data_IF_318096573302
#
_entry.id   IF_318096573302
#
_cell.length_a   1.000
_cell.length_b   1.000
_cell.length_c   1.000
_cell.angle_alpha   90.00
_cell.angle_beta   90.00
_cell.angle_gamma   90.00
#
_symmetry.space_group_name_H-M   'P 1'
#
loop_
_entity.id
_entity.type
_entity.pdbx_description
1 polymer ?
#
# COMPACT_ATOMS: atom_id res chain seq x y z
N UNK A 1 26.89 -11.06 -28.49
CA UNK A 1 26.97 -9.94 -27.60
C UNK A 1 26.79 -9.83 -26.44
N UNK A 2 27.84 -10.06 -26.02
CA UNK A 2 28.11 -10.09 -24.30
C UNK A 2 27.59 -9.55 -23.27
N UNK A 3 26.28 -10.19 -22.30
CA UNK A 3 25.79 -9.12 -21.24
C UNK A 3 26.70 -9.28 -19.87
N UNK A 4 26.98 -7.75 -20.24
CA UNK A 4 27.76 -7.41 -18.82
C UNK A 4 26.86 -7.00 -18.08
N UNK A 5 26.85 -8.32 -17.20
CA UNK A 5 25.79 -8.07 -15.65
C UNK A 5 26.91 -7.10 -14.82
N UNK A 6 26.82 -5.84 -14.76
CA UNK A 6 27.05 -4.70 -13.95
C UNK A 6 26.99 -5.55 -12.44
N UNK A 7 27.83 -5.81 -12.18
CA UNK A 7 27.69 -6.09 -10.65
C UNK A 7 27.76 -4.96 -10.03
N UNK A 8 26.03 -4.65 -9.43
CA UNK A 8 25.97 -3.37 -8.25
C UNK A 8 26.44 -3.29 -6.99
N UNK A 9 27.58 -2.61 -6.96
CA UNK A 9 28.21 -1.98 -5.89
C UNK A 9 27.77 -1.63 -4.27
N UNK A 10 27.76 -2.30 -3.48
CA UNK A 10 26.64 -2.02 -2.36
C UNK A 10 26.52 -0.67 -2.20
N UNK A 11 27.43 0.33 -2.66
CA UNK A 11 27.05 1.76 -2.47
C UNK A 11 25.98 2.11 -3.12
N UNK A 12 25.41 1.38 -3.73
CA UNK A 12 24.26 2.20 -4.84
C UNK A 12 22.78 1.79 -3.95
N UNK A 13 22.91 0.92 -3.21
CA UNK A 13 21.24 0.44 -2.59
C UNK A 13 21.04 1.33 -1.81
N UNK A 14 19.85 1.60 -1.66
CA UNK A 14 18.65 2.08 0.29
C UNK A 14 18.47 0.52 0.77
N UNK A 15 17.82 -0.16 0.01
CA UNK A 15 17.63 -1.28 0.75
C UNK A 15 17.30 -2.80 0.00
N UNK A 16 17.71 -3.44 0.35
CA UNK A 16 17.79 -5.06 -0.15
C UNK A 16 17.00 -6.14 1.09
N UNK A 17 16.26 -6.79 0.26
CA UNK A 17 15.31 -8.48 0.37
C UNK A 17 15.12 -9.58 0.09
N UNK A 18 16.47 -10.44 1.02
CA UNK A 18 16.78 -11.19 0.71
C UNK A 18 16.24 -12.47 1.51
N UNK A 19 15.57 -13.40 0.27
CA UNK A 19 15.37 -14.70 0.65
C UNK A 19 14.07 -14.62 2.18
N UNK A 20 13.33 -13.44 1.50
CA UNK A 20 12.32 -13.32 2.97
C UNK A 20 11.25 -13.79 3.23
N UNK A 21 11.24 -14.58 4.26
CA UNK A 21 10.22 -15.60 4.61
C UNK A 21 9.48 -15.06 5.76
N UNK A 22 7.97 -14.85 5.92
CA UNK A 22 7.51 -14.42 7.40
C UNK A 22 6.15 -15.52 7.42
N UNK A 23 6.02 -16.44 8.31
CA UNK A 23 5.15 -17.52 9.03
C UNK A 23 4.13 -16.78 10.36
N UNK A 24 3.02 -16.77 10.12
CA UNK A 24 2.13 -16.82 11.32
C UNK A 24 1.25 -18.14 11.55
N UNK A 25 1.16 -18.65 12.90
CA UNK A 25 0.49 -19.59 13.64
C UNK A 25 -0.49 -18.71 13.66
N UNK A 26 -1.86 -19.62 12.72
CA UNK A 26 -3.28 -19.32 13.22
C UNK A 26 -3.65 -20.41 13.69
N UNK A 27 -4.55 -20.78 14.54
CA UNK A 27 -5.45 -21.77 15.00
C UNK A 27 -6.51 -21.54 13.84
N UNK A 28 -6.40 -23.14 13.97
CA UNK A 28 -6.78 -23.50 12.34
C UNK A 28 -8.67 -23.96 13.02
N UNK A 29 -9.02 -24.63 14.73
CA UNK A 29 -9.88 -24.61 15.05
C UNK A 29 -10.39 -24.30 16.73
N UNK A 30 -11.12 -23.28 16.77
CA UNK A 30 -11.53 -22.97 17.79
C UNK A 30 -12.57 -23.92 18.31
N UNK A 31 -12.29 -25.11 18.93
CA UNK A 31 -13.08 -26.64 20.05
C UNK A 31 -14.23 -25.89 20.55
N UNK A 32 -15.65 -25.67 19.56
CA UNK A 32 -16.61 -24.37 20.11
C UNK A 32 -17.36 -25.42 21.53
N UNK A 33 -16.90 -26.63 21.84
CA UNK A 33 -17.30 -26.91 22.88
C UNK A 33 -16.46 -27.92 23.52
N UNK A 34 -16.11 -28.14 25.09
CA UNK A 34 -15.05 -29.14 25.66
C UNK A 34 -15.14 -30.37 25.69
N UNK A 35 -16.57 -30.72 25.24
CA UNK A 35 -16.45 -32.27 24.22
C UNK A 35 -15.70 -32.39 23.29
N UNK A 36 -15.54 -31.42 22.05
CA UNK A 36 -14.85 -31.31 21.73
C UNK A 36 -13.02 -30.88 21.54
N UNK A 37 -12.89 -30.48 22.64
CA UNK A 37 -11.64 -30.59 23.42
C UNK A 37 -11.18 -31.48 23.76
N UNK A 38 -12.01 -32.23 24.25
CA UNK A 38 -11.46 -33.68 25.18
C UNK A 38 -11.32 -34.78 23.98
N UNK A 39 -11.92 -34.49 23.07
CA UNK A 39 -12.07 -35.66 21.56
C UNK A 39 -11.14 -35.35 20.76
N UNK A 40 -10.51 -33.91 20.73
CA UNK A 40 -9.18 -33.93 19.96
C UNK A 40 -8.12 -34.15 20.64
N UNK A 41 -7.98 -34.56 22.08
CA UNK A 41 -6.71 -34.39 22.78
C UNK A 41 -6.13 -33.86 23.25
N UNK A 42 -6.87 -32.78 23.44
CA UNK A 42 -6.18 -31.31 24.42
C UNK A 42 -5.00 -30.57 23.04
N UNK A 43 -5.13 -30.87 21.62
CA UNK A 43 -3.91 -30.06 21.47
C UNK A 43 -5.07 -28.91 20.27
N UNK A 44 -4.85 -28.22 20.82
CA UNK A 44 -4.94 -26.92 19.73
C UNK A 44 -4.45 -27.22 18.48
N UNK A 45 -4.85 -27.49 17.33
CA UNK A 45 -3.81 -27.54 15.93
C UNK A 45 -3.97 -25.79 15.63
N UNK A 46 -2.82 -25.75 15.38
CA UNK A 46 -1.56 -24.53 14.65
C UNK A 46 -1.88 -25.06 13.37
N UNK A 47 -2.09 -23.68 12.26
CA UNK A 47 -1.78 -24.26 10.87
C UNK A 47 -0.97 -22.96 10.64
N UNK A 48 0.31 -23.12 10.11
CA UNK A 48 1.44 -22.32 9.32
C UNK A 48 0.71 -21.08 8.27
N UNK A 49 0.72 -19.97 8.15
CA UNK A 49 -0.03 -19.60 7.39
C UNK A 49 1.34 -18.48 6.88
N UNK A 50 2.20 -18.72 5.55
CA UNK A 50 2.66 -18.20 4.94
C UNK A 50 2.50 -16.61 4.30
N UNK A 51 2.68 -15.44 5.50
CA UNK A 51 2.93 -14.20 4.54
C UNK A 51 3.31 -13.94 3.88
N UNK A 52 4.65 -14.67 3.92
CA UNK A 52 5.71 -13.91 2.81
C UNK A 52 6.13 -15.24 2.50
N UNK A 53 6.73 -15.83 1.46
CA UNK A 53 7.40 -17.12 0.86
C UNK A 53 8.57 -16.22 -0.28
N UNK A 54 9.85 -16.81 0.04
CA UNK A 54 11.32 -16.19 -0.39
C UNK A 54 11.62 -15.07 -0.86
N UNK A 55 10.79 -13.74 -0.79
CA UNK A 55 10.87 -12.73 -1.31
C UNK A 55 12.06 -12.05 -1.55
N UNK A 56 12.80 -11.68 -2.54
CA UNK A 56 13.54 -10.98 -2.99
C UNK A 56 13.75 -10.22 -3.47
N UNK A 57 14.13 -8.80 -3.34
CA UNK A 57 14.19 -7.87 -4.65
C UNK A 57 15.26 -6.59 -3.98
N UNK A 58 16.17 -5.76 -4.49
CA UNK A 58 16.56 -5.00 -3.82
C UNK A 58 15.95 -3.20 -4.69
N UNK A 59 16.28 -1.97 -3.50
CA UNK A 59 15.85 -0.88 -4.05
C UNK A 59 16.96 0.19 -4.34
N UNK A 60 17.59 0.56 -5.39
CA UNK A 60 18.35 1.62 -5.96
C UNK A 60 18.37 3.43 -5.03
N UNK A 61 19.18 3.34 -4.77
CA UNK A 61 19.08 4.93 -4.38
C UNK A 61 18.47 5.68 -5.46
N UNK A 62 17.16 6.82 -5.20
CA UNK A 62 16.79 7.65 -5.61
C UNK A 62 15.43 7.11 -6.80
N UNK A 63 15.54 5.55 -6.70
CA UNK A 63 14.58 5.00 -7.44
C UNK A 63 13.19 4.80 -6.48
N UNK A 64 11.81 4.70 -6.71
CA UNK A 64 10.64 5.02 -6.74
C UNK A 64 9.79 3.92 -7.18
N UNK A 65 10.32 2.89 -5.93
CA UNK A 65 9.43 1.28 -6.41
C UNK A 65 8.30 1.53 -5.57
N UNK A 66 7.16 0.74 -6.81
CA UNK A 66 5.62 0.13 -6.10
C UNK A 66 5.69 -0.88 -5.75
N UNK A 67 5.15 -1.11 -4.64
CA UNK A 67 4.31 -2.72 -4.39
C UNK A 67 3.33 -2.98 -4.88
N UNK A 68 3.01 -3.33 -5.23
CA UNK A 68 1.17 -3.93 -5.55
C UNK A 68 0.64 -5.77 -5.62
N UNK A 69 -0.57 -5.26 -5.74
CA UNK A 69 -1.00 -6.98 -4.96
C UNK A 69 -2.45 -6.32 -4.54
N UNK A 70 -3.41 -7.88 -4.96
CA UNK A 70 -4.63 -8.46 -3.66
C UNK A 70 -4.44 -7.82 -2.59
N UNK A 71 -5.71 -7.56 -1.77
CA UNK A 71 -5.72 -7.87 -0.30
C UNK A 71 -5.32 -9.32 0.22
N UNK A 72 -4.49 -9.14 1.24
CA UNK A 72 -4.09 -10.27 1.86
C UNK A 72 -2.80 -10.84 0.79
N UNK A 73 -1.88 -10.18 -0.29
CA UNK A 73 -0.90 -10.67 -0.75
C UNK A 73 0.48 -10.53 0.07
N UNK A 74 0.25 -10.35 1.20
CA UNK A 74 1.33 -9.66 2.23
C UNK A 74 2.01 -8.43 2.23
N UNK A 75 1.30 -7.56 1.13
CA UNK A 75 2.23 -6.10 1.29
C UNK A 75 2.44 -5.80 2.61
N UNK A 76 1.30 -5.48 3.29
CA UNK A 76 1.54 -5.10 4.94
C UNK A 76 2.43 -5.65 5.63
N UNK A 77 2.54 -7.15 5.32
CA UNK A 77 3.60 -7.85 6.07
C UNK A 77 5.02 -7.25 5.81
N UNK A 78 5.07 -7.46 4.30
CA UNK A 78 6.61 -7.06 3.80
C UNK A 78 6.91 -5.55 4.10
N UNK A 79 6.09 -4.55 3.94
CA UNK A 79 6.55 -3.41 4.79
C UNK A 79 6.75 -3.08 6.14
N UNK A 80 6.47 -3.78 6.95
CA UNK A 80 6.18 -4.16 8.44
C UNK A 80 7.38 -4.99 8.50
N UNK A 81 7.99 -5.38 7.75
CA UNK A 81 8.98 -6.45 7.62
C UNK A 81 10.28 -5.13 7.16
N UNK A 82 10.49 -4.87 6.47
CA UNK A 82 10.88 -3.68 5.99
C UNK A 82 11.18 -2.63 7.29
N UNK A 83 9.91 -2.19 7.94
CA UNK A 83 10.26 -1.04 8.47
C UNK A 83 11.09 -1.49 9.90
N UNK A 84 11.47 -3.08 9.88
CA UNK A 84 11.81 -3.93 11.31
C UNK A 84 10.53 -3.62 12.21
N UNK A 85 9.44 -3.06 12.27
CA UNK A 85 8.45 -3.81 12.96
C UNK A 85 8.33 -5.22 13.12
N UNK A 86 8.34 -5.98 12.20
CA UNK A 86 8.48 -7.79 12.51
C UNK A 86 9.62 -8.01 11.44
N UNK A 87 9.51 -9.22 12.55
CA UNK A 87 11.38 -9.71 12.15
C UNK A 87 10.98 -10.85 11.31
N UNK A 88 11.29 -11.02 10.34
CA UNK A 88 11.41 -12.70 9.24
C UNK A 88 11.63 -13.95 10.00
N UNK A 89 10.74 -15.01 9.82
CA UNK A 89 11.13 -16.17 10.13
C UNK A 89 12.48 -16.69 9.36
N UNK A 90 13.08 -16.11 8.18
CA UNK A 90 14.06 -16.79 7.41
C UNK A 90 14.31 -15.42 6.65
N UNK A 91 15.54 -15.48 5.70
CA UNK A 91 16.10 -14.14 5.53
C UNK A 91 16.25 -13.25 5.89
N UNK A 92 16.88 -11.98 4.92
CA UNK A 92 17.90 -10.44 5.76
C UNK A 92 16.87 -9.19 4.69
N UNK A 93 17.04 -8.51 5.58
CA UNK A 93 16.81 -7.09 5.10
C UNK A 93 17.50 -6.33 5.55
N UNK A 94 17.96 -5.81 4.68
CA UNK A 94 19.51 -5.14 4.83
C UNK A 94 18.76 -3.44 4.27
N UNK A 95 18.97 -2.39 5.54
CA UNK A 95 18.82 -1.22 4.99
C UNK A 95 19.83 -0.31 4.90
N UNK A 96 20.14 0.75 4.18
CA UNK A 96 21.81 0.97 4.28
C UNK A 96 22.08 2.84 3.91
N UNK A 97 20.16 3.44 4.27
CA UNK A 97 19.93 4.48 4.20
C UNK A 97 18.95 5.07 5.32
N UNK A 98 19.17 6.06 6.03
CA UNK A 98 17.92 6.83 6.94
C UNK A 98 17.00 6.91 6.67
N UNK A 99 16.31 5.83 6.64
CA UNK A 99 14.57 5.46 6.58
C UNK A 99 13.44 6.42 7.75
N UNK A 100 12.89 6.20 6.63
CA UNK A 100 10.96 6.58 7.82
C UNK A 100 10.70 5.69 7.26
N UNK A 101 9.46 5.45 7.78
CA UNK A 101 8.77 4.52 7.44
C UNK A 101 6.85 5.44 8.19
N UNK A 102 6.03 5.13 7.05
CA UNK A 102 4.68 6.53 7.01
C UNK A 102 3.30 5.03 7.28
N UNK A 103 3.87 3.93 8.30
CA UNK A 103 3.18 2.80 8.71
C UNK A 103 2.40 2.76 9.91
N UNK A 104 3.26 3.44 11.02
CA UNK A 104 2.63 4.08 12.70
C UNK A 104 2.72 5.40 12.33
N UNK A 105 1.76 6.14 11.81
CA UNK A 105 2.21 7.36 11.99
C UNK A 105 1.42 7.79 13.74
N UNK A 106 2.93 8.59 14.55
CA UNK A 106 2.46 9.02 15.72
C UNK A 106 2.63 7.47 16.65
N UNK A 107 3.62 6.65 16.30
CA UNK A 107 4.15 5.66 16.94
C UNK A 107 5.26 6.21 18.00
N UNK A 108 4.81 6.13 19.22
CA UNK A 108 5.72 6.70 20.50
C UNK A 108 5.20 8.22 20.37
N UNK A 109 4.11 8.71 20.13
CA UNK A 109 3.69 9.99 20.67
C UNK A 109 3.15 9.46 22.03
N UNK A 110 3.29 10.20 22.75
CA UNK A 110 2.87 10.31 24.50
C UNK A 110 1.89 11.10 24.99
N UNK A 111 0.20 10.23 24.99
CA UNK A 111 -0.93 11.38 24.98
C UNK A 111 -0.89 12.97 26.24
N UNK A 112 -0.13 12.46 26.96
CA UNK A 112 0.16 13.37 28.28
C UNK A 112 1.03 14.68 28.20
N UNK A 113 1.68 14.64 26.70
CA UNK A 113 2.55 15.58 26.34
C UNK A 113 1.83 16.51 25.41
N UNK A 114 2.47 17.71 25.74
CA UNK A 114 2.01 18.57 23.90
C UNK A 114 2.30 17.93 22.99
N UNK A 115 2.02 18.65 21.92
CA UNK A 115 2.32 18.90 20.75
C UNK A 115 3.45 18.79 20.48
N UNK A 116 4.18 20.03 21.07
CA UNK A 116 5.48 20.54 21.00
C UNK A 116 6.36 19.56 21.71
N UNK A 117 6.18 18.98 22.90
CA UNK A 117 7.16 17.92 23.03
C UNK A 117 6.85 16.51 22.55
N UNK A 118 5.93 15.98 21.62
CA UNK A 118 5.65 15.39 21.23
C UNK A 118 6.28 14.94 19.47
N UNK A 119 6.94 16.23 19.40
CA UNK A 119 7.27 17.05 17.96
C UNK A 119 8.43 16.52 18.27
N UNK A 120 9.30 16.83 19.46
CA UNK A 120 10.38 16.15 19.89
C UNK A 120 10.99 14.90 19.84
N UNK A 121 10.14 14.64 21.09
CA UNK A 121 10.32 12.77 20.72
C UNK A 121 10.22 11.98 19.80
N UNK A 122 9.11 12.49 19.10
CA UNK A 122 9.13 11.35 18.05
C UNK A 122 10.34 11.45 17.31
N UNK A 123 10.54 12.77 16.35
CA UNK A 123 11.38 13.78 15.57
C UNK A 123 12.94 12.43 16.14
N UNK A 124 13.25 12.40 17.84
CA UNK A 124 14.40 11.99 18.63
C UNK A 124 14.07 10.36 17.56
N UNK A 125 13.40 9.79 17.90
CA UNK A 125 13.20 8.53 18.15
C UNK A 125 13.29 7.90 16.39
N UNK A 126 12.99 8.76 15.60
CA UNK A 126 13.27 8.79 14.05
C UNK A 126 14.91 9.21 13.57
N UNK A 127 15.78 9.62 14.76
CA UNK A 127 16.61 9.22 14.46
C UNK A 127 17.13 11.09 14.18
N UNK A 128 16.20 12.00 14.53
CA UNK A 128 17.03 13.82 14.11
C UNK A 128 17.74 13.49 15.97
N UNK A 129 18.65 14.56 15.58
CA UNK A 129 19.48 15.44 16.70
C UNK A 129 18.36 16.81 16.83
N UNK A 130 18.52 16.63 18.19
CA UNK A 130 17.91 17.88 19.02
C UNK A 130 18.05 19.42 18.53
N UNK A 131 18.88 19.57 17.74
CA UNK A 131 19.41 20.91 17.21
C UNK A 131 18.77 20.99 15.82
N UNK A 132 19.24 19.76 15.23
CA UNK A 132 18.25 19.72 14.12
C UNK A 132 16.58 19.95 14.09
N UNK A 133 16.28 18.72 15.55
CA UNK A 133 14.37 19.48 15.19
C UNK A 133 14.05 20.47 15.62
N UNK A 134 15.17 21.31 16.53
CA UNK A 134 14.50 22.49 16.76
C UNK A 134 15.02 23.85 15.56
N UNK A 135 15.05 23.22 14.60
CA UNK A 135 15.48 24.37 13.42
C UNK A 135 14.53 23.97 12.10
N UNK A 136 14.18 22.83 12.26
CA UNK A 136 12.76 22.25 11.39
C UNK A 136 11.50 22.69 11.89
N UNK A 137 11.11 22.47 13.47
CA UNK A 137 10.38 22.76 14.36
C UNK A 137 9.30 23.39 13.49
N UNK A 138 9.35 24.92 13.26
CA UNK A 138 8.40 25.68 12.87
C UNK A 138 7.59 25.31 11.33
N UNK A 139 8.61 24.55 10.55
CA UNK A 139 8.16 24.04 9.28
C UNK A 139 7.56 22.47 9.82
N UNK A 140 7.84 21.97 10.55
CA UNK A 140 6.78 20.77 11.16
C UNK A 140 5.82 20.95 11.44
N UNK A 141 5.26 22.50 12.15
CA UNK A 141 3.64 23.03 12.46
C UNK A 141 3.10 23.12 11.94
N UNK A 142 3.98 24.50 10.91
CA UNK A 142 3.41 24.75 10.03
C UNK A 142 2.64 23.81 8.85
N UNK A 143 3.25 23.17 8.35
CA UNK A 143 3.21 21.98 7.68
C UNK A 143 1.76 21.01 8.36
N UNK A 144 1.54 21.19 9.64
CA UNK A 144 0.32 20.01 10.03
C UNK A 144 -0.98 20.72 10.20
N UNK A 145 -0.73 22.63 9.99
CA UNK A 145 -1.24 23.36 10.39
C UNK A 145 -1.92 23.59 11.91
N UNK A 146 -0.93 22.95 12.93
CA UNK A 146 -1.79 22.88 14.20
C UNK A 146 -0.81 24.05 14.99
N UNK A 147 -0.72 25.48 14.22
CA UNK A 147 -0.19 26.19 15.53
C UNK A 147 -0.73 26.74 16.69
N UNK A 148 -1.94 27.19 16.55
CA UNK A 148 -2.90 27.26 17.54
C UNK A 148 -3.00 25.77 18.91
N UNK A 149 -2.66 24.81 18.18
CA UNK A 149 -2.96 23.52 19.25
C UNK A 149 -1.55 22.87 20.01
N UNK A 150 -0.56 23.57 19.18
CA UNK A 150 0.42 22.88 19.29
C UNK A 150 1.58 22.98 20.89
N UNK A 151 0.81 23.31 21.61
CA UNK A 151 0.93 23.59 23.30
C UNK A 151 0.25 22.63 23.89
N UNK A 152 -1.09 21.92 23.43
CA UNK A 152 -1.70 21.53 23.90
C UNK A 152 -1.38 19.88 24.19
N UNK A 153 -1.86 19.33 25.09
CA UNK A 153 -1.57 17.47 25.18
C UNK A 153 -2.51 16.78 23.94
N UNK A 154 -1.30 16.31 23.45
CA UNK A 154 -2.21 15.27 22.51
C UNK A 154 -3.39 14.43 22.96
N UNK A 155 -3.16 14.27 23.88
CA UNK A 155 -5.04 13.30 24.27
C UNK A 155 -6.19 14.13 23.79
N UNK A 156 -5.98 15.77 23.79
CA UNK A 156 -7.25 16.75 23.51
C UNK A 156 -7.06 16.75 21.71
N UNK A 157 -6.44 16.30 21.33
CA UNK A 157 -6.47 16.33 19.96
C UNK A 157 -7.31 15.67 18.73
N UNK A 158 -8.17 15.56 17.98
CA UNK A 158 -9.00 15.24 17.36
C UNK A 158 -8.02 13.91 16.26
N UNK A 159 -8.71 12.55 15.84
CA UNK A 159 -7.92 11.61 14.93
C UNK A 159 -7.42 12.19 14.14
N UNK A 160 -7.98 13.12 13.47
CA UNK A 160 -7.29 14.15 12.09
C UNK A 160 -5.89 15.06 12.39
N UNK A 161 -6.25 15.68 13.86
CA UNK A 161 -4.49 16.83 14.18
C UNK A 161 -4.00 15.59 14.61
N UNK A 162 -3.78 14.84 15.18
CA UNK A 162 -2.96 13.81 15.49
C UNK A 162 -2.61 13.15 14.25
N UNK A 163 -2.99 12.51 13.50
CA UNK A 163 -2.24 12.13 12.46
C UNK A 163 -1.40 13.10 11.79
N UNK A 164 -1.95 14.20 11.57
CA UNK A 164 -1.08 15.37 10.88
C UNK A 164 -0.37 15.78 11.18
N UNK A 165 -0.41 15.63 12.71
CA UNK A 165 1.16 16.12 13.29
C UNK A 165 2.15 14.93 12.79
N UNK A 166 1.94 14.08 13.55
CA UNK A 166 2.81 12.86 13.17
C UNK A 166 3.05 12.49 11.83
N UNK A 167 2.31 12.58 10.55
CA UNK A 167 2.47 13.08 8.99
C UNK A 167 3.49 13.89 9.03
N UNK A 168 3.00 15.12 9.81
CA UNK A 168 4.23 16.13 9.30
C UNK A 168 5.53 15.83 9.93
N UNK A 169 5.80 15.21 11.10
CA UNK A 169 7.11 14.84 12.35
C UNK A 169 8.07 13.98 10.80
N UNK A 170 7.02 13.03 10.65
CA UNK A 170 7.62 11.95 9.69
C UNK A 170 8.35 12.32 8.80
N UNK A 171 7.91 13.27 7.44
CA UNK A 171 8.02 13.84 6.22
C UNK A 171 9.20 14.71 6.44
N UNK A 172 9.22 15.32 7.52
CA UNK A 172 10.15 16.83 7.68
C UNK A 172 11.45 15.87 8.56
N UNK A 173 11.60 15.03 8.77
CA UNK A 173 12.88 13.85 9.08
C UNK A 173 14.16 14.29 8.04
N UNK A 174 13.22 14.36 6.64
CA UNK A 174 14.32 14.16 5.51
C UNK A 174 14.83 13.01 5.27
N UNK A 175 14.31 11.86 5.25
CA UNK A 175 14.63 10.55 5.01
C UNK A 175 15.44 10.38 4.10
N UNK A 176 16.59 9.44 3.35
CA UNK A 176 16.81 8.77 2.51
C UNK A 176 16.32 7.76 1.70
N UNK A 177 15.38 6.92 2.28
CA UNK A 177 15.06 6.19 2.38
C UNK A 177 13.48 6.44 3.19
N UNK A 178 11.99 6.49 2.07
CA UNK A 178 10.63 6.78 2.91
C UNK A 178 9.71 5.36 2.28
N UNK A 179 9.67 4.45 3.10
CA UNK A 179 8.14 3.73 3.23
C UNK A 179 6.97 4.47 3.17
N UNK A 180 6.14 3.90 2.33
CA UNK A 180 4.75 4.93 2.48
C UNK A 180 3.78 3.50 2.37
N UNK A 181 2.87 3.54 3.46
CA UNK A 181 1.77 2.74 3.09
C UNK A 181 0.42 3.47 2.52
N UNK A 182 -0.45 2.46 1.79
CA UNK A 182 -1.88 3.00 1.19
C UNK A 182 -1.90 4.25 2.07
N UNK A 183 -2.02 4.84 3.35
CA UNK A 183 -2.63 5.02 3.80
C UNK A 183 -2.14 6.89 3.19
N UNK A 184 -2.17 7.14 2.20
CA UNK A 184 -1.97 8.52 1.60
C UNK A 184 -3.57 9.35 1.62
N UNK A 185 -4.44 8.48 2.44
CA UNK A 185 -5.60 9.40 2.56
C UNK A 185 -5.83 9.78 3.87
N UNK A 186 -4.76 10.51 4.36
CA UNK A 186 -4.39 11.07 5.72
C UNK A 186 -5.23 12.47 6.05
N UNK A 187 -6.14 12.96 6.88
CA UNK A 187 -6.58 14.14 6.66
C UNK A 187 -7.69 14.33 5.85
N UNK A 188 -7.98 16.08 5.77
CA UNK A 188 -8.39 16.22 4.71
C UNK A 188 -8.00 16.47 3.10
N UNK A 189 -8.89 16.70 2.37
CA UNK A 189 -8.55 16.92 0.81
C UNK A 189 -7.13 17.89 0.84
N UNK A 190 -7.17 18.89 1.65
CA UNK A 190 -6.21 19.97 1.96
C UNK A 190 -5.00 19.45 2.28
N UNK A 191 -4.99 18.52 2.75
CA UNK A 191 -3.87 18.39 3.89
C UNK A 191 -3.49 16.95 2.57
N UNK A 192 -4.37 15.87 2.31
CA UNK A 192 -3.68 15.02 1.32
C UNK A 192 -2.93 15.56 -0.32
N UNK A 193 -3.40 16.61 -0.36
CA UNK A 193 -2.81 17.70 -1.61
C UNK A 193 -1.41 18.09 -0.85
N UNK A 194 -0.96 18.57 0.26
CA UNK A 194 0.43 18.78 0.72
C UNK A 194 1.41 17.50 0.67
N UNK A 195 0.62 16.58 1.27
CA UNK A 195 1.20 15.34 1.35
C UNK A 195 1.75 14.85 -0.36
N UNK A 196 0.96 15.02 -1.24
CA UNK A 196 1.07 14.90 -2.77
C UNK A 196 2.41 15.51 -3.07
N UNK A 197 2.22 16.89 -2.93
CA UNK A 197 3.09 17.80 -3.32
C UNK A 197 4.91 17.59 -2.54
N UNK A 198 4.95 17.14 -1.36
CA UNK A 198 6.18 16.84 -1.21
C UNK A 198 6.44 15.46 -1.40
N UNK A 199 5.74 14.29 -1.64
CA UNK A 199 5.88 13.42 -2.64
C UNK A 199 6.49 13.65 -3.71
N UNK A 200 6.29 14.58 -4.44
CA UNK A 200 6.68 14.93 -5.78
C UNK A 200 7.82 15.55 -5.77
N UNK A 201 8.10 16.41 -4.89
CA UNK A 201 9.24 16.99 -3.94
C UNK A 201 10.44 16.27 -3.87
N UNK A 202 10.04 15.14 -2.41
CA UNK A 202 11.01 14.17 -2.45
C UNK A 202 11.61 13.16 -3.88
N UNK A 203 10.89 12.99 -4.82
CA UNK A 203 11.36 12.17 -5.80
C UNK A 203 12.01 13.16 -6.74
N UNK A 204 11.60 14.67 -6.50
CA UNK A 204 12.38 15.55 -7.65
C UNK A 204 13.67 15.37 -6.72
N UNK A 205 13.77 15.69 -5.94
CA UNK A 205 15.08 15.39 -5.04
C UNK A 205 15.99 14.45 -5.39
N UNK A 206 15.79 13.20 -5.47
CA UNK A 206 15.78 11.86 -6.07
C UNK A 206 16.14 10.93 -4.64
N UNK A 207 15.24 11.54 -3.66
CA UNK A 207 15.30 10.66 -2.79
C UNK A 207 14.81 9.17 -3.19
N UNK A 208 14.94 8.26 -2.45
CA UNK A 208 14.40 6.66 -2.48
C UNK A 208 12.75 6.65 -1.72
N UNK A 209 12.23 5.71 -2.91
CA UNK A 209 10.99 5.74 -2.34
C UNK A 209 10.04 4.44 -2.26
N UNK A 210 9.66 3.59 -1.51
CA UNK A 210 8.99 2.40 -1.56
C UNK A 210 7.42 2.42 -0.94
N UNK A 211 6.64 2.62 -2.11
CA UNK A 211 4.78 2.98 -2.08
C UNK A 211 4.45 1.62 -2.22
N UNK A 212 3.70 0.82 -0.97
CA UNK A 212 2.79 0.02 -0.95
C UNK A 212 1.26 0.24 -1.49
N UNK A 213 0.63 0.00 -2.53
CA UNK A 213 -0.41 0.01 -2.71
C UNK A 213 -1.39 -0.51 -3.16
N UNK A 214 -2.44 -0.47 -3.38
CA UNK A 214 -3.68 -1.72 -4.22
C UNK A 214 -3.67 -0.67 -5.51
N UNK A 215 -3.35 0.46 -5.33
CA UNK A 215 -4.17 2.03 -6.52
C UNK A 215 -2.63 1.71 -7.78
N UNK A 216 -3.01 0.74 -8.34
CA UNK A 216 -2.43 0.43 -10.07
C UNK A 216 -2.11 2.02 -10.46
N UNK A 217 -3.20 2.89 -10.88
CA UNK A 217 -2.95 3.95 -11.44
C UNK A 217 -1.55 4.65 -10.61
N UNK A 218 -1.85 4.96 -9.57
CA UNK A 218 -0.46 5.61 -8.69
C UNK A 218 0.85 4.86 -8.79
N UNK A 219 0.89 3.55 -8.98
CA UNK A 219 2.18 2.80 -8.98
C UNK A 219 2.79 3.53 -10.38
N UNK A 220 1.51 3.20 -11.75
CA UNK A 220 2.30 3.37 -13.01
C UNK A 220 2.35 4.60 -13.11
N UNK A 221 2.10 5.79 -12.91
CA UNK A 221 2.82 7.49 -13.02
C UNK A 221 3.26 7.81 -11.87
N UNK A 222 3.68 7.07 -10.70
CA UNK A 222 4.57 7.29 -9.42
C UNK A 222 5.88 6.87 -9.43
N UNK A 223 5.92 5.66 -9.99
CA UNK A 223 7.47 4.40 -9.39
C UNK A 223 7.97 4.71 -11.12
N UNK A 224 9.27 3.91 -10.33
CA UNK A 224 9.88 3.81 -11.90
C UNK A 224 10.11 2.69 -11.75
N UNK A 225 9.91 1.79 -10.68
CA UNK A 225 9.75 0.06 -11.13
C UNK A 225 8.66 -0.16 -9.99
N UNK A 226 7.87 -1.62 -10.42
CA UNK A 226 6.48 -1.67 -10.09
C UNK A 226 7.13 -3.63 -9.47
N UNK A 227 6.73 -4.12 -8.35
CA UNK A 227 7.11 -5.35 -8.05
C UNK A 227 5.22 -5.96 -7.60
N UNK A 228 5.15 -6.83 -8.15
CA UNK A 228 3.53 -7.26 -8.19
C UNK A 228 3.99 -8.70 -6.76
N UNK A 229 3.61 -8.55 -5.86
CA UNK A 229 3.43 -9.39 -4.75
C UNK A 229 1.96 -10.19 -4.81
N UNK A 230 1.79 -11.45 -5.14
CA UNK A 230 1.06 -12.65 -5.32
C UNK A 230 1.11 -13.73 -4.32
N UNK A 231 0.20 -13.74 -3.33
CA UNK A 231 0.09 -14.81 -1.93
C UNK A 231 1.95 -15.01 -1.14
N UNK A 232 2.09 -13.77 -0.70
CA UNK A 232 3.47 -13.91 -0.64
C UNK A 232 4.15 -14.12 -1.56
N UNK A 233 4.74 -13.89 -2.61
CA UNK A 233 5.40 -14.72 -3.55
C UNK A 233 5.63 -13.10 -4.56
N UNK A 234 6.81 -13.10 -4.40
CA UNK A 234 7.21 -11.47 -5.93
C UNK A 234 6.82 -12.62 -7.06
N UNK A 235 5.53 -11.84 -7.58
CA UNK A 235 5.15 -12.69 -8.85
C UNK A 235 6.10 -12.29 -10.16
N UNK A 236 6.25 -10.64 -10.55
CA UNK A 236 6.72 -9.78 -11.47
C UNK A 236 7.05 -8.74 -10.88
N UNK A 237 8.50 -8.19 -11.42
CA UNK A 237 9.30 -7.28 -11.20
C UNK A 237 9.87 -6.61 -12.22
N UNK A 238 9.26 -5.45 -12.38
CA UNK A 238 9.65 -4.82 -14.06
C UNK A 238 9.42 -2.75 -13.76
N UNK A 239 8.81 -2.96 -15.69
CA UNK A 239 8.24 -1.83 -15.69
C UNK A 239 7.44 -1.49 -15.15
N UNK A 240 6.33 -0.56 -14.45
CA UNK A 240 5.37 -0.23 -14.06
C UNK A 240 4.30 -0.75 -14.62
N UNK A 241 4.57 -0.03 -16.56
CA UNK A 241 3.01 -0.23 -16.70
C UNK A 241 2.78 -1.52 -17.17
N UNK A 242 4.52 -2.36 -18.18
CA UNK A 242 3.98 -3.80 -17.74
C UNK A 242 3.57 -4.70 -16.54
N UNK A 243 3.68 -4.01 -15.53
CA UNK A 243 3.85 -4.96 -14.37
C UNK A 243 1.84 -4.67 -13.78
N UNK A 244 1.69 -3.61 -14.17
CA UNK A 244 0.32 -3.30 -13.95
C UNK A 244 -0.62 -3.72 -14.53
N UNK A 245 -0.33 -3.69 -16.06
CA UNK A 245 -1.21 -4.23 -17.16
C UNK A 245 -1.55 -5.43 -16.73
N UNK A 246 -0.74 -6.61 -16.86
CA UNK A 246 -0.43 -7.98 -15.91
C UNK A 246 -1.14 -8.36 -15.09
N UNK A 247 -0.93 -7.21 -14.22
CA UNK A 247 -1.61 -7.47 -12.36
C UNK A 247 -3.61 -6.76 -12.92
N UNK A 248 -3.60 -6.73 -13.66
CA UNK A 248 -5.13 -5.61 -14.35
C UNK A 248 -5.98 -6.73 -15.04
N UNK A 249 -5.36 -7.69 -15.93
CA UNK A 249 -5.85 -8.47 -16.72
C UNK A 249 -6.13 -9.75 -15.96
N UNK A 250 -5.26 -9.94 -14.79
CA UNK A 250 -5.52 -11.34 -14.00
C UNK A 250 -6.29 -11.00 -13.17
N UNK A 251 -6.38 -9.95 -12.37
CA UNK A 251 -7.43 -9.67 -11.34
C UNK A 251 -8.89 -9.91 -12.35
N UNK A 252 -8.89 -8.78 -13.33
CA UNK A 252 -10.12 -8.51 -14.45
C UNK A 252 -10.43 -10.34 -14.39
N UNK A 253 -9.46 -11.42 -15.33
CA UNK A 253 -9.88 -12.49 -15.34
C UNK A 253 -9.83 -13.49 -14.69
N UNK A 254 -9.87 -12.94 -13.27
CA UNK A 254 -9.68 -13.83 -12.33
C UNK A 254 -11.50 -13.50 -11.68
N UNK A 255 -12.16 -12.02 -11.78
CA UNK A 255 -13.54 -11.71 -11.79
C UNK A 255 -14.19 -12.44 -12.67
N UNK A 256 -14.18 -12.79 -13.83
CA UNK A 256 -14.86 -13.54 -15.02
C UNK A 256 -14.77 -14.75 -15.17
N UNK A 257 -13.65 -15.39 -14.43
CA UNK A 257 -13.70 -16.68 -13.94
C UNK A 257 -14.62 -17.11 -13.23
N UNK A 258 -14.23 -16.76 -11.85
CA UNK A 258 -15.13 -17.24 -10.57
C UNK A 258 -16.61 -15.85 -10.52
N UNK A 259 -16.44 -15.37 -11.20
CA UNK A 259 -17.25 -13.79 -11.10
C UNK A 259 -18.84 -14.18 -12.12
N UNK A 260 -18.84 -14.92 -13.07
CA UNK A 260 -20.06 -15.16 -13.63
C UNK A 260 -21.11 -15.33 -13.21
N UNK A 261 -21.14 -16.02 -12.25
CA UNK A 261 -22.23 -16.18 -11.50
C UNK A 261 -22.95 -15.26 -9.61
N UNK A 262 -21.66 -14.77 -9.81
CA UNK A 262 -21.25 -14.27 -8.25
C UNK A 262 -21.67 -12.70 -8.21
N UNK A 263 -21.42 -11.85 -9.27
CA UNK A 263 -21.28 -10.39 -9.33
C UNK A 263 -22.67 -10.03 -9.57
N UNK A 264 -23.78 -11.27 -10.24
CA UNK A 264 -25.21 -10.90 -11.16
C UNK A 264 -26.54 -10.73 -9.07
N UNK A 265 -26.24 -9.32 -9.11
CA UNK A 265 -27.19 -9.03 -8.29
C UNK A 265 -28.59 -8.35 -8.66
N UNK A 266 -29.62 -9.65 -8.34
CA UNK A 266 -31.06 -9.59 -8.81
C UNK A 266 -31.65 -10.80 -8.62
N UNK A 267 -33.20 -10.50 -9.19
CA UNK A 267 -33.95 -11.66 -9.17
C UNK A 267 -34.18 -12.86 -10.68
N UNK A 268 -32.97 -12.77 -10.89
CA UNK A 268 -32.95 -12.92 -12.21
C UNK A 268 -33.59 -13.37 -13.58
N UNK A 269 -34.55 -12.29 -13.44
CA UNK A 269 -35.51 -12.11 -14.45
C UNK A 269 -34.88 -11.27 -15.24
N UNK A 270 -34.12 -10.45 -15.56
CA UNK A 270 -33.37 -9.86 -16.64
C UNK A 270 -31.73 -10.70 -16.74
N UNK A 271 -31.23 -10.96 -17.58
CA UNK A 271 -30.01 -11.63 -17.72
C UNK A 271 -29.13 -11.00 -18.86
N UNK A 272 -28.30 -10.36 -18.67
CA UNK A 272 -27.46 -9.55 -19.80
C UNK A 272 -26.30 -10.68 -20.24
N UNK A 273 -27.07 -10.92 -21.74
CA UNK A 273 -26.28 -11.55 -22.33
C UNK A 273 -25.20 -11.54 -23.04
N UNK A 274 -24.77 -9.70 -23.89
CA UNK A 274 -23.34 -9.72 -24.20
C UNK A 274 -23.58 -8.07 -24.20
N UNK A 275 -22.43 -7.51 -24.45
CA UNK A 275 -22.17 -6.02 -24.43
C UNK A 275 -21.86 -5.55 -25.26
N UNK A 276 -21.65 -4.53 -26.32
CA UNK A 276 -21.08 -4.40 -27.39
C UNK A 276 -21.13 -2.62 -27.15
N UNK A 277 -19.59 -1.93 -27.34
CA UNK A 277 -19.73 -0.79 -27.83
C UNK A 277 -19.12 -0.57 -29.24
N UNK A 278 -19.86 1.07 -29.26
CA UNK A 278 -20.22 1.16 -30.81
C UNK A 278 -19.45 2.84 -30.55
N UNK A 279 -18.74 3.04 -31.66
CA UNK A 279 -18.78 4.33 -31.94
C UNK A 279 -19.00 4.82 -33.32
N UNK A 280 -19.74 5.57 -33.79
CA UNK A 280 -20.68 6.59 -34.61
C UNK A 280 -21.58 5.08 -35.60
N UNK A 281 -21.88 3.91 -34.44
CA UNK A 281 -23.09 2.93 -34.99
C UNK A 281 -21.91 1.44 -35.20
N UNK A 282 -20.76 2.02 -35.65
CA UNK A 282 -19.54 0.66 -35.69
C UNK A 282 -19.00 0.03 -34.60
N UNK A 283 -19.61 -1.67 -34.34
CA UNK A 283 -18.34 -2.10 -33.09
C UNK A 283 -16.97 -1.93 -33.32
N UNK A 284 -16.63 -1.28 -31.90
CA UNK A 284 -15.08 -1.25 -32.03
C UNK A 284 -14.57 -1.81 -30.01
N UNK A 285 -13.56 -2.31 -30.26
CA UNK A 285 -13.14 -2.82 -28.87
C UNK A 285 -12.36 -2.11 -28.11
N UNK A 286 -12.19 -0.76 -28.70
CA UNK A 286 -10.93 0.32 -28.12
C UNK A 286 -11.79 1.83 -28.97
N UNK A 287 -11.77 2.13 -28.06
CA UNK A 287 -11.93 4.02 -28.44
C UNK A 287 -11.30 4.73 -27.49
N UNK A 288 -11.01 5.99 -28.15
CA UNK A 288 -10.43 7.82 -27.78
C UNK A 288 -10.89 8.29 -27.21
N UNK A 289 -10.29 8.97 -26.59
CA UNK A 289 -11.06 9.97 -25.32
C UNK A 289 -11.45 10.93 -26.33
N UNK A 290 -13.04 11.37 -25.96
CA UNK A 290 -13.47 12.40 -26.89
C UNK A 290 -14.22 11.56 -27.90
N UNK A 291 -14.92 10.17 -28.45
CA UNK A 291 -15.43 9.34 -28.98
C UNK A 291 -16.55 9.59 -28.31
N UNK A 292 -17.93 9.50 -29.46
CA UNK A 292 -19.31 9.46 -29.11
C UNK A 292 -19.41 8.20 -28.36
N UNK A 293 -19.42 7.64 -27.85
CA UNK A 293 -19.57 5.93 -27.43
C UNK A 293 -21.08 5.28 -27.24
N UNK A 294 -21.56 4.57 -27.57
CA UNK A 294 -22.69 3.98 -27.39
C UNK A 294 -22.55 2.82 -27.09
N UNK A 295 -23.35 1.95 -25.66
CA UNK A 295 -23.54 1.38 -25.13
C UNK A 295 -24.50 0.30 -25.63
N UNK A 296 -24.33 -1.12 -26.22
CA UNK A 296 -25.20 -1.77 -26.21
C UNK A 296 -25.37 -2.63 -25.49
N UNK A 297 -26.51 -2.67 -24.86
CA UNK A 297 -26.71 -4.00 -23.68
C UNK A 297 -27.27 -5.09 -24.66
N UNK A 298 -26.92 -6.49 -24.61
CA UNK A 298 -28.65 -7.75 -25.12
C UNK A 298 -28.30 -8.36 -24.26
N UNK A 299 -29.68 -8.39 -23.71
CA UNK A 299 -30.51 -9.11 -22.47
C UNK A 299 -31.44 -10.15 -22.57
N UNK A 300 -32.10 -10.92 -22.15
CA UNK A 300 -32.75 -11.93 -22.15
C UNK A 300 -33.58 -11.87 -20.76
N UNK A 301 -35.04 -11.66 -21.27
CA UNK A 301 -36.14 -11.68 -19.90
C UNK A 301 -36.60 -12.90 -19.85
N UNK A 302 -37.05 -13.58 -19.15
CA UNK A 302 -37.98 -14.67 -18.45
C UNK A 302 -39.18 -14.20 -18.22
N UNK A 303 -39.62 -12.92 -17.98
CA UNK A 303 -41.21 -12.60 -17.67
C UNK A 303 -41.20 -11.12 -17.82
N UNK A 304 -42.21 -10.47 -18.27
CA UNK A 304 -42.57 -9.11 -18.38
C UNK A 304 -42.06 -8.02 -17.05
N UNK A 305 -40.81 -7.12 -17.14
CA UNK A 305 -40.07 -6.18 -16.07
C UNK A 305 -40.48 -4.83 -16.58
N UNK A 306 -41.16 -4.40 -15.48
CA UNK A 306 -41.73 -2.82 -15.83
C UNK A 306 -40.50 -2.11 -15.42
N UNK A 307 -39.96 -1.33 -15.97
CA UNK A 307 -38.79 -0.30 -15.63
C UNK A 307 -37.67 -1.26 -15.43
N UNK A 308 -36.58 -1.72 -16.48
CA UNK A 308 -35.63 -2.27 -16.07
C UNK A 308 -34.65 -1.49 -15.42
N UNK A 309 -33.70 -1.89 -14.46
CA UNK A 309 -32.89 -0.71 -14.06
C UNK A 309 -31.14 -2.05 -14.25
N UNK A 310 -30.49 -1.07 -15.22
CA UNK A 310 -29.53 -1.81 -15.22
C UNK A 310 -27.86 -1.23 -14.79
#
# INVERSE_FOLDING_TARGET
>A
MTNISLATTSSDLALRVNHVTKTFRVHSERASSLKQFIASGGRNRYEDFFALRDVSFEVREGEAVGVIGHNGSGKSTLLKCMAKILTPNDGTIEVYKRMAALLELGAGFHPELSGRDNVFLNAAILGMGRKEIATRFDEIVAFSGLEEFIDSPVKTYSSGMYVRLAFAVAINVDPDLLLIDEILAVGDVTFQKKCMEKFVDFRTQGRTLVLVTHDAYTVREFCDRAIWLDHGVVRRDGDPAEVVDEYTEVMLGAETSDGAESSRRGDGKIQVISTELLVNGVPVDRFRNGDDVTVRLHYRATESVPKPVF
#
